data_IF_491588904086
#
_entry.id   IF_491588904086
#
_cell.length_a   1.000
_cell.length_b   1.000
_cell.length_c   1.000
_cell.angle_alpha   90.00
_cell.angle_beta   90.00
_cell.angle_gamma   90.00
#
_symmetry.space_group_name_H-M   'P 1'
#
loop_
_entity.id
_entity.type
_entity.pdbx_description
1 polymer ?
#
# COMPACT_ATOMS: atom_id res chain seq x y z
N UNK A 1 -14.75 -15.29 2.46
CA UNK A 1 -15.19 -13.68 2.40
C UNK A 1 -13.52 -13.16 2.40
N UNK A 2 -13.49 -11.97 1.97
CA UNK A 2 -12.55 -11.06 1.72
C UNK A 2 -11.97 -10.01 2.30
N UNK A 3 -10.85 -10.13 3.19
CA UNK A 3 -10.59 -8.54 3.94
C UNK A 3 -9.83 -7.70 3.06
N UNK A 4 -10.21 -6.72 3.18
CA UNK A 4 -9.44 -5.48 2.96
C UNK A 4 -9.00 -4.78 3.95
N UNK A 5 -7.40 -4.39 4.34
CA UNK A 5 -7.02 -3.62 5.86
C UNK A 5 -6.63 -2.57 5.35
N UNK A 6 -6.14 -2.01 4.03
CA UNK A 6 -5.85 -0.64 3.87
C UNK A 6 -7.49 0.65 3.61
N UNK A 7 -8.53 0.19 4.41
CA UNK A 7 -9.40 1.48 4.24
C UNK A 7 -8.90 2.73 5.31
N UNK A 8 -8.94 2.48 6.15
CA UNK A 8 -8.61 3.73 7.60
C UNK A 8 -7.36 4.20 7.55
N UNK A 9 -6.69 3.34 7.24
CA UNK A 9 -4.84 3.32 8.17
C UNK A 9 -4.18 2.40 7.06
N UNK A 10 -2.66 2.57 7.14
CA UNK A 10 -1.69 1.53 6.82
C UNK A 10 -1.54 0.57 8.00
N UNK A 11 -2.08 -0.44 7.62
CA UNK A 11 -2.29 -1.80 9.32
C UNK A 11 -1.01 -2.05 8.97
N UNK A 12 -0.44 -2.59 8.07
CA UNK A 12 0.96 -3.19 8.18
C UNK A 12 2.20 -2.04 8.53
N UNK A 13 2.20 -1.06 8.27
CA UNK A 13 3.43 0.35 8.69
C UNK A 13 3.20 0.35 10.52
N UNK A 14 1.57 0.54 10.65
CA UNK A 14 1.73 1.13 11.97
C UNK A 14 0.45 -0.04 13.32
N UNK A 15 0.17 -1.11 12.79
CA UNK A 15 -0.58 -1.54 13.53
C UNK A 15 -0.39 -3.31 13.39
N UNK A 16 0.68 -3.82 12.62
CA UNK A 16 1.07 -5.10 12.52
C UNK A 16 0.86 -5.74 13.76
N UNK A 17 1.37 -5.63 14.67
CA UNK A 17 1.00 -6.19 16.09
C UNK A 17 -0.55 -6.19 16.69
N UNK A 18 -1.35 -5.34 16.49
CA UNK A 18 -2.39 -5.55 16.90
C UNK A 18 -3.62 -6.36 15.88
N UNK A 19 -2.65 -6.23 14.11
CA UNK A 19 -3.54 -6.71 13.60
C UNK A 19 -3.15 -8.35 14.19
N UNK A 20 -1.85 -8.70 14.13
CA UNK A 20 -1.31 -10.25 14.73
C UNK A 20 -2.59 -10.82 15.71
N UNK A 21 -2.31 -9.90 17.03
CA UNK A 21 -2.95 -10.08 17.96
C UNK A 21 -4.89 -9.98 17.91
N UNK A 22 -5.66 -10.23 16.91
CA UNK A 22 -6.64 -9.68 16.18
C UNK A 22 -6.99 -10.82 15.27
N UNK A 23 -5.90 -11.82 14.18
CA UNK A 23 -5.43 -12.99 14.20
C UNK A 23 -5.23 -14.07 15.05
N UNK A 24 -4.81 -14.01 16.34
CA UNK A 24 -4.56 -15.33 17.40
C UNK A 24 -5.93 -15.17 17.88
N UNK A 25 -6.78 -13.82 18.13
CA UNK A 25 -8.07 -14.55 18.67
C UNK A 25 -9.36 -14.82 18.01
N UNK A 26 -8.85 -14.44 16.37
CA UNK A 26 -9.89 -14.78 15.32
C UNK A 26 -10.89 -14.29 15.16
N UNK A 27 -11.02 -13.10 15.64
CA UNK A 27 -12.30 -12.14 15.36
C UNK A 27 -11.34 -10.33 15.77
N UNK A 28 -12.33 -9.80 14.81
CA UNK A 28 -11.83 -8.10 14.75
C UNK A 28 -13.52 -7.84 15.09
N UNK A 29 -13.55 -6.23 15.79
CA UNK A 29 -14.46 -5.87 15.86
C UNK A 29 -14.53 -4.12 15.04
N UNK A 30 -15.33 -3.70 14.64
CA UNK A 30 -15.32 -2.87 13.49
C UNK A 30 -16.46 -1.93 13.70
N UNK A 31 -16.21 -0.25 14.19
CA UNK A 31 -17.08 0.36 14.32
C UNK A 31 -17.55 1.32 12.76
N UNK A 32 -18.73 1.21 12.94
CA UNK A 32 -19.37 1.95 11.90
C UNK A 32 -19.07 3.58 11.83
N UNK A 33 -18.65 4.06 10.32
CA UNK A 33 -18.03 5.24 10.92
C UNK A 33 -18.81 6.55 10.88
N UNK A 34 -20.29 5.52 10.59
CA UNK A 34 -21.32 6.92 10.24
C UNK A 34 -22.46 6.62 11.27
N UNK A 35 -22.21 5.86 12.47
CA UNK A 35 -23.07 5.33 13.51
C UNK A 35 -21.79 4.47 14.54
N UNK A 36 -21.41 5.40 15.24
CA UNK A 36 -20.42 4.75 16.47
C UNK A 36 -21.46 4.09 17.74
N UNK A 37 -22.43 3.94 17.58
CA UNK A 37 -22.91 2.63 18.34
C UNK A 37 -22.95 1.68 17.68
N UNK A 38 -22.92 1.65 16.26
CA UNK A 38 -23.07 0.41 15.72
C UNK A 38 -21.56 -0.23 15.45
N UNK A 39 -21.04 -1.16 15.99
CA UNK A 39 -20.16 -2.18 15.63
C UNK A 39 -20.36 -3.94 15.64
N UNK A 40 -19.84 -3.88 14.18
CA UNK A 40 -19.79 -5.02 13.50
C UNK A 40 -18.76 -6.29 14.11
N UNK A 41 -18.69 -7.53 14.45
CA UNK A 41 -17.74 -8.55 14.48
C UNK A 41 -17.32 -9.39 13.45
N UNK A 42 -16.69 -9.35 13.25
CA UNK A 42 -16.08 -10.10 12.17
C UNK A 42 -15.23 -11.33 12.05
N UNK A 43 -15.55 -12.41 12.38
CA UNK A 43 -14.66 -13.86 12.55
C UNK A 43 -13.84 -13.60 11.69
N UNK A 44 -12.27 -14.05 11.79
CA UNK A 44 -11.01 -13.97 11.39
C UNK A 44 -10.03 -15.38 11.26
N UNK A 45 -10.88 -16.31 11.69
CA UNK A 45 -10.24 -17.71 11.12
C UNK A 45 -10.00 -18.37 9.71
N UNK A 46 -9.30 -19.23 9.21
CA UNK A 46 -9.22 -19.44 7.78
C UNK A 46 -10.27 -20.27 7.50
N UNK A 47 -10.76 -19.98 8.05
CA UNK A 47 -11.92 -21.09 6.76
C UNK A 47 -13.04 -20.81 6.69
N UNK A 48 -13.06 -19.37 7.06
CA UNK A 48 -13.95 -17.62 6.60
C UNK A 48 -13.58 -16.86 6.02
N UNK A 49 -11.99 -16.77 6.50
CA UNK A 49 -11.37 -15.93 5.06
C UNK A 49 -10.66 -16.44 4.13
N UNK A 50 -10.87 -16.24 2.74
CA UNK A 50 -10.25 -16.81 1.90
C UNK A 50 -9.18 -15.99 1.28
N UNK A 51 -9.25 -14.87 1.47
CA UNK A 51 -7.88 -13.63 1.49
C UNK A 51 -8.09 -12.26 2.14
N UNK A 52 -6.56 -11.79 2.51
CA UNK A 52 -6.65 -10.76 3.01
C UNK A 52 -6.06 -9.72 2.04
N UNK A 53 -6.39 -8.90 1.52
CA UNK A 53 -6.03 -7.71 0.24
C UNK A 53 -5.24 -6.81 1.79
N UNK A 54 -3.55 -6.28 1.53
CA UNK A 54 -2.83 -5.17 2.05
C UNK A 54 -3.12 -4.24 1.37
N UNK A 55 -2.64 -3.25 1.84
CA UNK A 55 -2.26 -1.60 1.20
C UNK A 55 -1.12 -1.39 2.19
N UNK A 56 -0.09 -1.15 1.67
CA UNK A 56 0.99 -0.14 2.66
C UNK A 56 1.77 0.22 1.68
N UNK A 57 3.01 1.60 2.45
CA UNK A 57 3.89 2.52 2.42
C UNK A 57 5.17 1.74 2.62
N UNK A 58 5.21 0.27 3.88
CA UNK A 58 6.10 0.20 4.92
C UNK A 58 5.53 -1.70 5.30
N UNK A 59 6.12 -2.83 4.49
CA UNK A 59 5.54 -3.79 4.89
C UNK A 59 6.53 -4.41 6.02
N UNK A 60 7.11 -4.04 6.43
CA UNK A 60 8.43 -4.44 7.48
C UNK A 60 8.10 -5.17 8.54
N UNK A 61 7.30 -4.08 9.17
CA UNK A 61 6.60 -3.85 10.75
C UNK A 61 5.68 -5.86 10.65
N UNK A 62 5.08 -5.70 9.46
CA UNK A 62 4.43 -7.02 9.24
C UNK A 62 5.31 -8.62 8.98
N UNK A 63 6.41 -8.79 8.66
CA UNK A 63 7.70 -9.08 8.53
C UNK A 63 7.82 -10.66 9.70
N UNK A 64 8.10 -10.15 11.10
CA UNK A 64 7.74 -10.94 12.20
C UNK A 64 6.45 -12.21 12.33
N UNK A 65 5.15 -11.46 11.83
CA UNK A 65 4.41 -11.93 11.77
C UNK A 65 3.42 -13.24 10.66
N UNK A 66 4.73 -12.88 9.73
CA UNK A 66 4.17 -14.02 8.50
C UNK A 66 3.69 -15.05 9.00
N UNK A 67 4.39 -15.82 9.43
CA UNK A 67 3.66 -17.17 9.55
C UNK A 67 2.05 -17.19 10.32
N UNK A 68 1.49 -15.90 10.69
CA UNK A 68 0.00 -16.58 11.10
C UNK A 68 -0.48 -15.99 9.66
N UNK A 69 0.04 -15.61 8.76
CA UNK A 69 -0.88 -15.45 7.56
C UNK A 69 -0.56 -16.65 6.79
N UNK A 70 -0.16 -17.82 6.67
CA UNK A 70 0.33 -18.83 5.98
C UNK A 70 -0.96 -19.71 5.31
N UNK A 71 -2.55 -19.78 6.27
CA UNK A 71 -3.41 -20.67 6.11
C UNK A 71 -4.20 -19.66 5.37
N UNK A 72 -3.60 -18.31 5.00
CA UNK A 72 -4.82 -17.19 4.22
C UNK A 72 -3.93 -17.09 2.47
N UNK A 73 -5.47 -16.82 1.82
CA UNK A 73 -4.99 -16.09 0.23
C UNK A 73 -4.38 -14.59 0.47
N UNK A 74 -3.01 -14.33 0.73
CA UNK A 74 -2.54 -12.93 0.00
C UNK A 74 -2.03 -12.14 -0.72
N UNK A 75 -2.78 -10.79 -0.60
CA UNK A 75 -2.44 -10.28 -2.19
C UNK A 75 -1.97 -8.99 -0.97
N UNK A 76 -1.43 -8.12 -1.53
CA UNK A 76 0.14 -6.88 -1.54
C UNK A 76 -0.35 -6.04 -2.06
N UNK A 77 -0.39 -5.01 -2.06
CA UNK A 77 -0.58 -3.74 -2.75
C UNK A 77 0.69 -2.87 -2.11
N UNK A 78 1.83 -2.90 -2.72
CA UNK A 78 3.15 -1.80 -1.94
C UNK A 78 3.24 -0.85 -2.89
N UNK A 79 3.02 0.39 -1.91
CA UNK A 79 3.46 1.96 -2.62
C UNK A 79 5.08 2.47 -2.32
N UNK A 80 5.66 2.47 -3.51
CA UNK A 80 6.80 3.31 -3.29
C UNK A 80 7.04 3.71 -4.59
N UNK A 81 6.74 4.89 -4.58
CA UNK A 81 7.19 6.14 -5.22
C UNK A 81 8.24 7.56 -5.16
N UNK A 82 8.39 7.80 -6.12
CA UNK A 82 10.13 8.44 -5.87
C UNK A 82 9.77 10.00 -5.20
N UNK A 83 8.84 10.36 -4.23
CA UNK A 83 8.81 11.30 -3.70
C UNK A 83 10.08 11.13 -2.31
N UNK A 84 10.62 12.28 -2.09
CA UNK A 84 11.16 13.07 -1.17
C UNK A 84 10.46 13.23 0.30
N UNK A 85 11.34 13.48 1.28
CA UNK A 85 10.46 13.97 2.55
C UNK A 85 9.54 15.16 2.63
N UNK A 86 9.50 16.46 1.66
CA UNK A 86 9.00 17.04 1.41
C UNK A 86 6.87 16.81 1.21
N UNK A 87 7.27 15.19 0.19
CA UNK A 87 6.03 15.06 0.02
C UNK A 87 5.55 13.81 0.91
N UNK A 88 6.41 13.22 1.38
CA UNK A 88 6.70 11.99 2.06
C UNK A 88 7.47 11.53 3.39
N UNK A 89 7.29 12.75 4.49
CA UNK A 89 7.86 12.60 5.68
C UNK A 89 8.53 11.58 5.98
N UNK A 90 7.60 10.42 6.39
CA UNK A 90 7.55 9.39 7.33
C UNK A 90 7.49 8.37 6.97
N UNK A 91 7.75 8.11 4.98
CA UNK A 91 8.08 6.96 5.00
C UNK A 91 9.36 6.66 4.58
N UNK A 92 9.92 5.42 5.28
CA UNK A 92 11.39 4.70 5.04
C UNK A 92 12.13 5.01 3.56
N UNK A 93 13.18 5.16 3.98
CA UNK A 93 14.01 5.46 2.72
C UNK A 93 13.57 4.38 1.62
N UNK A 94 13.92 4.83 0.41
CA UNK A 94 13.51 4.11 -0.60
C UNK A 94 14.48 2.65 -1.19
N UNK A 95 15.71 2.81 -0.77
CA UNK A 95 16.37 2.06 -1.14
C UNK A 95 16.00 0.38 -0.19
N UNK A 96 15.33 0.84 0.78
CA UNK A 96 15.15 -0.07 2.27
C UNK A 96 13.61 -0.38 1.53
N UNK A 97 12.71 0.06 1.31
CA UNK A 97 11.61 -0.12 0.31
C UNK A 97 12.03 -0.83 -0.50
N UNK A 98 12.72 -1.01 -1.18
CA UNK A 98 12.84 -1.39 -2.48
C UNK A 98 13.22 -3.20 -1.77
N UNK A 99 13.73 -3.28 -0.94
CA UNK A 99 14.67 -4.46 -0.50
C UNK A 99 13.57 -5.05 0.15
N UNK A 100 12.91 -4.74 1.06
CA UNK A 100 11.83 -4.97 2.16
C UNK A 100 10.38 -5.57 1.11
N UNK A 101 10.11 -4.97 -0.10
CA UNK A 101 9.52 -5.29 -1.14
C UNK A 101 9.83 -7.06 -1.62
N UNK A 102 11.08 -6.92 -2.35
CA UNK A 102 11.70 -8.17 -2.41
C UNK A 102 11.57 -9.27 -1.85
N UNK A 103 11.72 -8.81 -0.23
CA UNK A 103 12.19 -10.01 0.79
C UNK A 103 10.41 -10.07 0.82
N UNK A 104 9.20 -9.38 0.93
CA UNK A 104 7.80 -9.89 0.84
C UNK A 104 7.52 -10.60 -0.71
N UNK A 105 7.80 -10.30 -1.31
CA UNK A 105 7.81 -10.97 -2.97
C UNK A 105 8.21 -12.35 -2.53
N UNK A 106 9.83 -12.71 -2.15
CA UNK A 106 9.93 -13.83 -1.77
C UNK A 106 9.28 -14.82 -0.56
N UNK A 107 8.28 -14.49 -0.09
CA UNK A 107 7.77 -15.12 1.10
C UNK A 107 6.15 -15.08 0.69
N UNK A 108 5.83 -14.57 0.02
CA UNK A 108 3.99 -14.82 -0.82
C UNK A 108 3.90 -14.81 -2.53
N UNK A 109 5.23 -15.07 -3.32
CA UNK A 109 5.42 -15.10 -4.39
C UNK A 109 4.77 -13.57 -5.23
N UNK A 110 5.52 -13.67 -6.56
CA UNK A 110 5.60 -12.71 -7.50
C UNK A 110 3.92 -12.80 -7.77
N UNK A 111 2.94 -13.17 -7.82
CA UNK A 111 2.05 -12.90 -8.28
C UNK A 111 0.90 -12.75 -7.09
N UNK A 112 1.70 -12.60 -5.76
CA UNK A 112 0.58 -12.02 -4.78
C UNK A 112 0.87 -10.60 -4.07
N UNK A 113 1.88 -10.00 -5.22
CA UNK A 113 2.39 -8.75 -4.45
C UNK A 113 2.10 -7.73 -5.57
N UNK A 114 1.77 -6.67 -5.37
CA UNK A 114 1.65 -5.56 -6.55
C UNK A 114 1.96 -3.92 -6.28
N UNK A 115 3.52 -3.74 -7.19
CA UNK A 115 3.88 -2.50 -6.86
C UNK A 115 2.76 -1.41 -7.46
N UNK A 116 3.03 -0.20 -6.56
CA UNK A 116 2.03 0.76 -6.51
C UNK A 116 2.77 1.82 -7.32
N UNK A 117 2.87 2.37 -8.17
CA UNK A 117 3.10 3.83 -8.76
C UNK A 117 2.44 4.74 -8.54
N UNK A 118 2.06 5.08 -7.11
CA UNK A 118 0.69 5.94 -6.97
C UNK A 118 0.37 6.48 -5.92
N UNK A 119 -0.06 7.97 -6.27
CA UNK A 119 -0.22 8.71 -7.14
C UNK A 119 1.14 9.29 -7.86
N UNK A 120 0.67 9.49 -9.57
CA UNK A 120 1.85 10.75 -10.03
C UNK A 120 1.33 11.93 -9.73
N UNK A 121 2.16 13.01 -9.16
CA UNK A 121 1.93 14.48 -9.06
C UNK A 121 2.97 14.84 -9.64
N UNK A 122 2.63 16.02 -10.77
CA UNK A 122 3.53 17.02 -11.27
C UNK A 122 3.42 17.81 -11.06
N UNK A 123 5.04 18.37 -10.92
CA UNK A 123 5.06 20.04 -10.44
C UNK A 123 6.49 20.26 -10.97
N UNK A 124 6.91 21.63 -10.70
CA UNK A 124 8.00 22.03 -11.26
C UNK A 124 9.10 20.81 -10.46
N UNK A 125 9.52 20.57 -9.25
CA UNK A 125 10.07 19.66 -8.90
C UNK A 125 10.17 18.05 -9.48
N UNK A 126 9.14 17.74 -9.50
CA UNK A 126 8.66 16.13 -9.81
C UNK A 126 7.99 16.51 -11.32
N UNK A 127 8.80 16.56 -12.49
CA UNK A 127 8.27 17.01 -13.95
C UNK A 127 7.89 15.23 -14.10
N UNK A 128 7.54 15.55 -15.36
CA UNK A 128 7.57 13.38 -16.24
C UNK A 128 8.50 13.37 -16.96
N UNK A 129 10.48 14.21 -17.05
CA UNK A 129 11.28 13.50 -17.53
C UNK A 129 11.86 12.84 -16.16
N UNK A 130 11.44 13.45 -14.13
CA UNK A 130 11.94 12.94 -13.52
C UNK A 130 11.19 11.50 -13.42
N UNK A 131 10.10 11.51 -13.30
CA UNK A 131 8.92 10.30 -13.00
C UNK A 131 9.58 9.24 -14.29
N UNK A 132 9.71 9.28 -15.38
CA UNK A 132 10.27 8.41 -16.44
C UNK A 132 11.65 7.40 -16.01
N UNK A 133 12.32 8.74 -15.76
CA UNK A 133 13.59 7.88 -15.34
C UNK A 133 13.19 7.14 -13.21
N UNK A 134 12.83 7.94 -12.65
CA UNK A 134 12.78 7.24 -11.15
C UNK A 134 11.71 6.00 -11.60
N UNK A 135 11.07 5.90 -12.33
CA UNK A 135 9.80 4.82 -12.87
C UNK A 135 10.82 3.46 -13.26
N UNK A 136 11.69 3.49 -14.02
CA UNK A 136 12.79 2.94 -14.82
C UNK A 136 13.33 2.52 -14.14
N UNK A 137 14.19 3.15 -12.81
CA UNK A 137 15.11 2.76 -12.11
C UNK A 137 14.66 1.75 -10.99
N UNK A 138 13.65 2.49 -10.50
CA UNK A 138 12.69 1.02 -9.86
C UNK A 138 12.27 0.03 -10.45
N UNK A 139 11.68 0.31 -11.43
CA UNK A 139 11.05 -0.73 -12.24
C UNK A 139 12.07 -2.35 -12.87
N UNK A 140 13.29 -1.42 -12.96
CA UNK A 140 14.18 -2.41 -12.55
C UNK A 140 14.92 -2.99 -11.32
N UNK A 141 14.55 -2.45 -10.59
CA UNK A 141 15.42 -2.99 -9.18
C UNK A 141 14.03 -4.15 -8.75
N UNK A 142 13.16 -3.75 -9.15
CA UNK A 142 11.78 -4.84 -8.72
C UNK A 142 11.98 -5.85 -10.12
N UNK A 143 12.15 -5.83 -11.14
CA UNK A 143 12.14 -6.59 -12.17
C UNK A 143 12.57 -8.48 -11.36
N UNK A 144 11.59 -9.13 -12.13
CA UNK A 144 11.58 -10.63 -11.48
C UNK A 144 10.67 -10.91 -9.53
N UNK A 145 10.35 -9.88 -9.27
CA UNK A 145 9.67 -9.78 -8.05
C UNK A 145 8.76 -9.37 -7.94
N UNK A 146 7.70 -8.98 -8.93
CA UNK A 146 6.35 -8.96 -9.46
C UNK A 146 5.97 -8.51 -10.78
N UNK A 147 4.83 -9.01 -11.13
CA UNK A 147 4.26 -8.83 -12.41
C UNK A 147 3.15 -7.64 -12.87
N UNK A 148 3.23 -6.99 -11.60
CA UNK A 148 2.09 -5.67 -11.70
C UNK A 148 2.63 -4.59 -11.16
N UNK A 149 2.24 -3.71 -12.40
CA UNK A 149 2.75 -2.13 -11.46
C UNK A 149 0.85 -1.37 -11.96
N UNK A 150 0.68 -0.45 -10.51
CA UNK A 150 -0.46 0.36 -10.71
C UNK A 150 0.26 1.73 -10.70
N UNK A 151 -0.75 2.17 -11.63
CA UNK A 151 -0.05 4.06 -11.91
C UNK A 151 -1.63 4.91 -12.17
N UNK A 152 -1.40 5.77 -11.21
CA UNK A 152 -2.41 6.60 -11.31
C UNK A 152 -1.75 8.17 -11.27
N UNK A 153 -2.05 9.00 -12.15
CA UNK A 153 -2.00 10.37 -11.40
C UNK A 153 -2.84 11.02 -10.54
N UNK A 154 -2.04 11.91 -9.76
CA UNK A 154 -3.23 12.52 -8.38
C UNK A 154 -4.50 13.20 -9.21
N UNK A 155 -5.53 12.83 -8.21
CA UNK A 155 -6.83 13.57 -8.01
C UNK A 155 -6.29 14.86 -7.83
N UNK A 156 -7.10 15.82 -7.95
CA UNK A 156 -6.90 17.49 -7.32
C UNK A 156 -7.99 17.44 -6.76
N UNK A 157 -8.57 16.96 -5.86
CA UNK A 157 -9.34 17.02 -5.20
C UNK A 157 -9.00 18.54 -3.55
N UNK A 158 -9.91 19.62 -3.26
CA UNK A 158 -9.90 20.43 -2.50
C UNK A 158 -8.84 20.34 -1.79
N UNK A 159 -8.55 19.09 -0.86
CA UNK A 159 -7.71 18.79 0.12
C UNK A 159 -6.30 19.24 -0.26
N UNK A 160 -6.07 18.49 -1.86
CA UNK A 160 -4.79 18.21 -2.81
C UNK A 160 -4.66 19.95 -2.78
N UNK A 161 -5.13 19.83 -3.78
CA UNK A 161 -5.35 21.69 -4.25
C UNK A 161 -4.71 22.99 -2.86
N UNK A 162 -5.08 22.39 -1.41
CA UNK A 162 -4.85 23.36 -0.49
C UNK A 162 -3.06 22.97 -0.06
N UNK A 163 -2.78 21.55 -0.14
CA UNK A 163 -1.99 21.29 0.76
C UNK A 163 -0.28 20.91 -0.21
N UNK A 164 -1.05 20.88 -1.65
CA UNK A 164 0.11 20.94 -2.81
C UNK A 164 -0.50 21.88 -3.49
N UNK A 165 -0.14 23.42 -3.65
CA UNK A 165 -0.62 24.24 -4.51
C UNK A 165 -0.01 24.44 -5.89
N UNK A 166 1.04 24.10 -5.77
CA UNK A 166 2.29 23.44 -6.77
C UNK A 166 1.69 22.42 -7.82
N UNK A 167 1.05 21.30 -7.25
CA UNK A 167 0.50 20.28 -8.26
C UNK A 167 -0.03 20.80 -10.10
N UNK A 168 0.68 20.21 -11.00
CA UNK A 168 -0.52 20.81 -12.29
C UNK A 168 -1.18 19.74 -12.33
N UNK A 169 -2.15 20.15 -13.17
CA UNK A 169 -3.30 19.47 -13.63
C UNK A 169 -2.99 18.33 -14.75
N UNK A 170 -3.27 17.21 -14.72
CA UNK A 170 -2.92 16.37 -15.89
C UNK A 170 -4.15 16.28 -16.38
N UNK A 171 -4.10 17.51 -17.93
CA UNK A 171 -5.69 17.31 -18.62
C UNK A 171 -6.21 15.55 -19.21
N UNK A 172 -6.87 15.11 -19.13
CA UNK A 172 -7.40 13.84 -19.69
C UNK A 172 -7.93 14.20 -21.23
N UNK A 173 -6.86 14.32 -22.11
CA UNK A 173 -7.16 14.77 -23.66
C UNK A 173 -7.77 12.95 -23.74
N UNK A 174 -9.34 13.11 -24.51
CA UNK A 174 -9.54 11.82 -25.16
C UNK A 174 -9.17 11.84 -26.30
N UNK A 175 -8.22 10.84 -26.05
CA UNK A 175 -8.09 10.37 -27.44
C UNK A 175 -8.82 9.86 -28.62
#
# INVERSE_FOLDING_TARGET
MIIHTGQRTDIPAFYAEWFANRLKEGFVCVRNPYNKHHVSRYRLDPSVVDLIGFCTKNPAPMFPYMDLLKDYGQYWFVTITPYGRDIEPNVPDKHRLLDDFKKLSDLVGVYAITWRYDPILLSARYTMAYHLRAFAQMAWALKGYTQTVVISFIDLYPKVRRNFPEVQEVSKKQS
#
